data_IF_210676608537
#
_entry.id   IF_210676608537
#
_cell.length_a   1.000
_cell.length_b   1.000
_cell.length_c   1.000
_cell.angle_alpha   90.00
_cell.angle_beta   90.00
_cell.angle_gamma   90.00
#
_symmetry.space_group_name_H-M   'P 1'
#
loop_
_entity.id
_entity.type
_entity.pdbx_description
1 polymer ?
#
# COMPACT_ATOMS: atom_id res chain seq x y z
N UNK A 1 -80.17 22.15 -16.90
CA UNK A 1 -78.67 22.38 -16.17
C UNK A 1 -77.97 21.15 -16.10
N UNK A 2 -77.17 20.62 -16.72
CA UNK A 2 -76.26 19.07 -17.26
C UNK A 2 -75.63 19.01 -16.69
N UNK A 3 -75.67 17.71 -15.04
CA UNK A 3 -74.45 17.95 -14.52
C UNK A 3 -74.05 16.74 -14.98
N UNK A 4 -73.65 16.56 -16.18
CA UNK A 4 -72.80 15.91 -17.00
C UNK A 4 -71.53 16.42 -18.04
N UNK A 5 -71.46 17.81 -17.88
CA UNK A 5 -70.34 18.25 -18.49
C UNK A 5 -69.10 18.55 -17.74
N UNK A 6 -68.76 18.37 -16.59
CA UNK A 6 -67.56 18.49 -15.43
C UNK A 6 -66.94 17.31 -15.66
N UNK A 7 -66.89 16.39 -16.14
CA UNK A 7 -66.31 15.06 -15.83
C UNK A 7 -65.29 14.92 -17.12
N UNK A 8 -65.63 15.27 -18.34
CA UNK A 8 -65.17 15.40 -19.49
C UNK A 8 -63.66 16.60 -19.29
N UNK A 9 -63.41 17.39 -18.81
CA UNK A 9 -62.16 18.44 -18.70
C UNK A 9 -61.61 18.06 -17.33
N UNK A 10 -61.35 17.10 -16.28
CA UNK A 10 -60.77 16.62 -15.44
C UNK A 10 -59.48 15.46 -14.98
N UNK A 11 -59.15 15.40 -16.24
CA UNK A 11 -57.72 14.49 -16.64
C UNK A 11 -56.52 14.51 -17.41
N UNK A 12 -56.33 16.26 -17.29
CA UNK A 12 -55.01 16.68 -18.09
C UNK A 12 -54.21 17.60 -16.95
N UNK A 13 -53.69 17.20 -15.93
CA UNK A 13 -52.49 17.51 -15.64
C UNK A 13 -52.16 17.14 -14.34
N UNK A 14 -51.64 16.20 -14.49
CA UNK A 14 -51.09 15.17 -12.98
C UNK A 14 -49.89 14.54 -12.97
N UNK A 15 -48.93 14.55 -14.08
CA UNK A 15 -48.04 13.84 -13.76
C UNK A 15 -47.16 14.72 -12.89
N UNK A 16 -46.65 13.99 -12.16
CA UNK A 16 -45.53 14.54 -11.25
C UNK A 16 -44.10 14.57 -12.48
N UNK A 17 -43.61 15.93 -12.80
CA UNK A 17 -42.58 16.11 -13.62
C UNK A 17 -41.36 15.44 -13.29
N UNK A 18 -41.38 14.19 -13.88
CA UNK A 18 -40.38 13.45 -14.06
C UNK A 18 -39.53 13.86 -13.69
N UNK A 19 -38.35 14.27 -12.37
CA UNK A 19 -37.54 14.96 -11.85
C UNK A 19 -36.45 14.50 -12.76
N UNK A 20 -35.71 15.37 -13.73
CA UNK A 20 -35.05 15.21 -14.71
C UNK A 20 -33.85 15.29 -14.19
N UNK A 21 -33.18 14.29 -12.93
CA UNK A 21 -31.92 13.93 -12.85
C UNK A 21 -30.84 14.09 -13.34
N UNK A 22 -31.31 13.73 -14.59
CA UNK A 22 -30.09 13.77 -15.53
C UNK A 22 -29.85 14.97 -16.18
N UNK A 23 -30.70 16.12 -16.14
CA UNK A 23 -30.89 17.55 -16.52
C UNK A 23 -30.37 18.39 -15.84
N UNK A 24 -30.88 17.72 -14.71
CA UNK A 24 -30.65 18.96 -13.37
C UNK A 24 -28.90 18.44 -12.91
N UNK A 25 -28.41 17.36 -12.67
CA UNK A 25 -27.09 17.14 -12.17
C UNK A 25 -25.75 17.57 -13.40
N UNK A 26 -26.19 17.47 -14.54
CA UNK A 26 -25.73 18.20 -15.75
C UNK A 26 -25.55 19.50 -15.81
N UNK A 27 -26.93 20.24 -15.80
CA UNK A 27 -26.77 21.67 -15.41
C UNK A 27 -26.21 22.26 -14.50
N UNK A 28 -26.08 21.27 -13.10
CA UNK A 28 -25.49 21.88 -11.95
C UNK A 28 -23.83 21.77 -12.26
N UNK A 29 -23.40 20.67 -12.94
CA UNK A 29 -22.13 20.25 -13.20
C UNK A 29 -21.93 21.60 -13.85
N UNK A 30 -22.53 21.96 -15.22
CA UNK A 30 -22.06 22.83 -16.33
C UNK A 30 -22.32 24.23 -15.09
N UNK A 31 -23.52 24.55 -14.28
CA UNK A 31 -23.31 25.81 -13.93
C UNK A 31 -21.68 26.18 -12.32
N UNK A 32 -21.29 24.88 -11.88
CA UNK A 32 -20.02 25.24 -11.40
C UNK A 32 -19.27 25.02 -12.52
N UNK A 33 -18.90 24.54 -13.44
CA UNK A 33 -18.01 24.79 -14.63
C UNK A 33 -18.36 26.12 -15.25
N UNK A 34 -19.47 26.17 -15.58
CA UNK A 34 -19.26 27.11 -16.06
C UNK A 34 -18.87 28.85 -15.66
N UNK A 35 -19.14 28.77 -13.66
CA UNK A 35 -18.94 29.84 -12.69
C UNK A 35 -17.12 30.33 -13.18
N UNK A 36 -16.38 29.92 -13.77
CA UNK A 36 -15.16 29.67 -13.49
C UNK A 36 -14.19 29.70 -12.46
N UNK A 37 -14.65 30.28 -11.28
CA UNK A 37 -14.07 30.57 -10.20
C UNK A 37 -14.20 29.29 -9.16
N UNK A 38 -15.29 28.84 -9.47
CA UNK A 38 -15.91 27.02 -8.45
C UNK A 38 -15.04 26.01 -9.12
N UNK A 39 -15.37 26.37 -10.71
CA UNK A 39 -14.31 25.19 -11.24
C UNK A 39 -12.83 24.45 -10.85
N UNK A 40 -12.01 25.78 -10.94
CA UNK A 40 -11.03 25.49 -10.65
C UNK A 40 -10.77 24.70 -9.22
N UNK A 41 -11.37 24.90 -7.92
CA UNK A 41 -11.21 24.04 -7.26
C UNK A 41 -11.61 22.94 -6.70
N UNK A 42 -13.08 22.82 -7.74
CA UNK A 42 -13.49 21.63 -7.52
C UNK A 42 -12.55 20.04 -8.50
N UNK A 43 -12.17 20.84 -9.26
CA UNK A 43 -11.18 20.01 -10.10
C UNK A 43 -10.25 19.73 -9.68
N UNK A 44 -9.49 20.38 -9.09
CA UNK A 44 -8.42 19.98 -8.12
C UNK A 44 -8.56 19.26 -6.66
N UNK A 45 -10.00 19.34 -6.58
CA UNK A 45 -10.09 18.40 -5.46
C UNK A 45 -10.62 16.64 -6.29
N UNK A 46 -11.25 16.95 -7.35
CA UNK A 46 -11.06 15.82 -7.92
C UNK A 46 -10.03 14.63 -8.10
N UNK A 47 -9.21 15.40 -8.89
CA UNK A 47 -7.76 15.24 -8.74
C UNK A 47 -7.07 14.72 -7.64
N UNK A 48 -7.05 14.95 -7.12
CA UNK A 48 -6.76 14.66 -5.03
C UNK A 48 -7.21 13.35 -4.84
N UNK A 49 -8.49 13.19 -5.31
CA UNK A 49 -9.24 12.24 -4.69
C UNK A 49 -8.69 10.89 -5.61
N UNK A 50 -8.82 11.44 -6.91
CA UNK A 50 -8.15 9.99 -8.15
C UNK A 50 -6.84 9.71 -7.59
N UNK A 51 -6.11 10.78 -6.88
CA UNK A 51 -4.31 10.47 -6.98
C UNK A 51 -4.61 9.59 -5.40
N UNK A 52 -5.60 9.97 -4.51
CA UNK A 52 -5.49 9.04 -3.10
C UNK A 52 -6.02 7.42 -3.92
N UNK A 53 -6.97 7.66 -4.59
CA UNK A 53 -7.56 6.21 -5.37
C UNK A 53 -6.27 5.28 -5.55
N UNK A 54 -5.42 5.89 -6.43
CA UNK A 54 -4.32 5.31 -7.70
C UNK A 54 -3.51 4.97 -6.21
N UNK A 55 -3.22 5.77 -5.36
CA UNK A 55 -2.02 5.40 -3.85
C UNK A 55 -2.49 4.37 -3.59
N UNK A 56 -3.93 3.90 -2.89
CA UNK A 56 -4.31 2.87 -2.32
C UNK A 56 -4.54 1.79 -3.00
N UNK A 57 -4.81 1.94 -4.26
CA UNK A 57 -4.73 0.67 -5.41
C UNK A 57 -3.43 0.27 -5.34
N UNK A 58 -2.07 1.17 -5.38
CA UNK A 58 -1.23 0.48 -5.78
C UNK A 58 -0.56 -0.25 -4.16
N UNK A 59 -0.85 0.36 -2.91
CA UNK A 59 -0.01 -0.51 -1.54
C UNK A 59 -1.48 -1.84 -1.54
N UNK A 60 -2.62 -1.64 -1.93
CA UNK A 60 -3.05 -2.86 -2.01
C UNK A 60 -3.18 -3.94 -2.75
N UNK A 61 -2.46 -3.40 -4.42
CA UNK A 61 -2.15 -4.72 -5.30
C UNK A 61 -0.79 -5.12 -5.03
N UNK A 62 0.29 -4.49 -4.13
CA UNK A 62 1.48 -4.98 -3.81
C UNK A 62 1.15 -6.13 -2.60
N UNK A 63 0.34 -5.75 -1.49
CA UNK A 63 -0.25 -6.43 -0.39
C UNK A 63 -1.05 -7.81 -1.15
N UNK A 64 -1.78 -7.67 -2.04
CA UNK A 64 -2.16 -8.66 -2.53
C UNK A 64 -1.39 -9.75 -3.15
N UNK A 65 -0.16 -9.46 -4.04
CA UNK A 65 0.75 -9.92 -4.36
C UNK A 65 2.39 -10.83 -3.31
N UNK A 66 2.54 -10.27 -2.30
CA UNK A 66 2.96 -10.62 -0.90
C UNK A 66 1.60 -11.48 -0.34
N UNK A 67 0.54 -11.69 -0.48
CA UNK A 67 -0.61 -12.68 0.09
C UNK A 67 -0.31 -14.04 -0.93
N UNK A 68 0.13 -13.81 -2.23
CA UNK A 68 0.52 -14.85 -2.85
C UNK A 68 1.64 -15.91 -2.77
N UNK A 69 2.65 -15.37 -1.73
CA UNK A 69 3.84 -16.04 -1.49
C UNK A 69 3.49 -16.87 -0.37
N UNK A 70 3.87 -17.83 -0.13
CA UNK A 70 3.97 -18.74 1.44
C UNK A 70 3.94 -17.87 2.52
N UNK A 71 2.96 -18.23 3.23
CA UNK A 71 3.24 -17.62 4.29
C UNK A 71 4.49 -17.73 5.02
N UNK A 72 5.17 -17.31 6.29
CA UNK A 72 6.57 -17.17 6.77
C UNK A 72 6.38 -18.75 7.69
N UNK A 73 7.23 -19.30 7.30
CA UNK A 73 7.27 -21.13 7.54
C UNK A 73 7.14 -20.74 9.40
N UNK A 74 5.90 -21.30 9.45
CA UNK A 74 5.29 -21.32 11.85
C UNK A 74 6.83 -22.23 12.06
N UNK A 75 6.85 -21.56 13.37
CA UNK A 75 7.98 -22.20 14.18
C UNK A 75 7.93 -23.77 14.21
N UNK A 76 6.89 -24.18 14.43
CA UNK A 76 6.45 -25.62 14.15
C UNK A 76 6.90 -26.62 12.81
N UNK A 77 6.73 -25.33 12.09
CA UNK A 77 7.48 -25.94 10.26
C UNK A 77 9.31 -26.30 10.46
N UNK A 78 9.88 -25.82 11.02
CA UNK A 78 11.10 -25.47 11.47
C UNK A 78 11.44 -26.86 11.62
N UNK A 79 12.77 -27.27 11.09
CA UNK A 79 13.31 -28.59 10.80
C UNK A 79 13.58 -28.89 12.05
N UNK A 80 13.72 -30.00 12.64
CA UNK A 80 14.33 -30.45 14.26
C UNK A 80 15.51 -29.69 14.35
N UNK A 81 16.20 -29.68 15.37
CA UNK A 81 17.96 -29.59 15.37
C UNK A 81 18.34 -30.65 14.82
N UNK A 82 19.16 -30.95 13.94
CA UNK A 82 20.06 -32.84 13.98
C UNK A 82 20.62 -33.09 15.06
N UNK A 83 20.24 -34.28 15.45
CA UNK A 83 21.19 -35.13 16.84
C UNK A 83 22.63 -35.04 16.61
N UNK A 84 23.36 -34.26 15.94
CA UNK A 84 24.54 -34.27 15.65
C UNK A 84 25.14 -33.11 14.85
N UNK A 85 26.23 -31.78 15.34
CA UNK A 85 26.22 -30.99 14.48
C UNK A 85 27.15 -31.34 13.30
N UNK A 86 26.26 -30.86 11.95
CA UNK A 86 26.70 -31.42 10.85
C UNK A 86 27.54 -30.07 10.26
N UNK A 87 28.51 -29.32 11.09
CA UNK A 87 29.13 -28.63 10.70
C UNK A 87 30.36 -28.54 11.47
N UNK A 88 31.56 -28.62 10.73
CA UNK A 88 33.28 -28.50 11.49
C UNK A 88 33.25 -26.75 12.05
N UNK A 89 32.97 -26.72 13.21
CA UNK A 89 33.27 -25.13 13.35
C UNK A 89 34.62 -24.65 13.20
N UNK A 90 34.48 -23.93 12.12
CA UNK A 90 35.62 -23.10 11.97
C UNK A 90 35.47 -22.27 12.82
N UNK A 91 36.57 -21.97 13.33
CA UNK A 91 37.01 -20.31 14.57
C UNK A 91 37.64 -19.81 13.35
N UNK A 92 36.26 -19.02 13.08
CA UNK A 92 36.45 -17.68 12.54
C UNK A 92 37.53 -16.64 12.63
N UNK A 93 38.69 -16.39 12.35
CA UNK A 93 39.86 -15.65 12.09
C UNK A 93 39.28 -14.95 12.52
N UNK A 94 38.15 -14.17 12.46
CA UNK A 94 38.08 -12.54 12.42
C UNK A 94 39.20 -12.35 13.49
N UNK A 95 39.82 -10.84 13.10
CA UNK A 95 40.45 -10.24 14.09
C UNK A 95 39.92 -10.48 15.44
N UNK A 96 40.60 -9.39 16.36
CA UNK A 96 40.20 -9.35 17.36
C UNK A 96 39.09 -8.16 17.64
N UNK A 97 37.82 -8.39 17.26
CA UNK A 97 36.72 -7.82 17.00
C UNK A 97 35.76 -7.76 18.84
N UNK A 98 36.30 -6.67 19.47
CA UNK A 98 35.39 -6.77 20.92
C UNK A 98 34.76 -5.83 20.89
N UNK A 99 33.33 -5.98 20.58
CA UNK A 99 32.46 -5.19 21.09
C UNK A 99 32.86 -3.87 22.20
N UNK A 100 32.35 -2.92 22.15
CA UNK A 100 32.60 -2.02 23.62
C UNK A 100 32.10 -2.52 24.89
N UNK A 101 32.61 -2.81 26.14
CA UNK A 101 32.18 -3.23 26.98
C UNK A 101 31.00 -2.92 27.67
N UNK A 102 30.56 -1.59 27.02
CA UNK A 102 29.24 -0.78 27.77
C UNK A 102 27.92 -1.22 27.28
N UNK A 103 28.07 -2.13 26.99
CA UNK A 103 26.86 -3.04 26.39
C UNK A 103 25.80 -2.09 25.83
N UNK A 104 26.06 -0.87 25.24
CA UNK A 104 25.29 -0.07 24.25
C UNK A 104 25.43 -0.63 23.05
N UNK A 105 24.46 -0.97 22.21
CA UNK A 105 24.08 -1.40 20.91
C UNK A 105 25.27 -0.17 20.23
N UNK A 106 26.17 -0.73 19.25
CA UNK A 106 26.68 0.38 17.88
C UNK A 106 25.64 0.85 17.14
N UNK A 107 25.30 2.05 17.26
CA UNK A 107 24.81 2.52 16.18
C UNK A 107 25.32 2.40 14.70
N UNK A 108 24.78 2.65 13.38
CA UNK A 108 25.58 2.12 12.18
C UNK A 108 26.85 3.45 11.90
N UNK A 109 26.38 3.98 12.41
CA UNK A 109 27.68 5.21 12.38
C UNK A 109 29.04 5.37 13.28
N UNK A 110 28.87 4.34 14.58
CA UNK A 110 29.94 3.89 15.12
C UNK A 110 30.65 2.33 15.14
N UNK A 111 30.27 1.36 13.87
CA UNK A 111 30.17 0.74 13.44
C UNK A 111 31.63 0.39 12.43
N UNK A 112 32.22 1.63 12.33
CA UNK A 112 33.44 2.05 11.74
C UNK A 112 33.97 0.60 11.03
N UNK A 113 35.12 0.35 10.79
CA UNK A 113 36.13 -0.63 9.87
C UNK A 113 35.19 -2.65 10.74
N UNK A 114 34.07 -1.87 11.74
CA UNK A 114 33.97 -3.71 11.87
C UNK A 114 33.08 -4.06 11.01
N UNK A 115 33.18 -5.14 10.49
CA UNK A 115 32.54 -5.65 9.62
C UNK A 115 33.10 -5.73 8.14
N UNK A 116 33.82 -4.99 7.89
CA UNK A 116 34.13 -4.61 6.39
C UNK A 116 35.75 -5.31 6.06
N UNK A 117 35.91 -6.09 7.24
CA UNK A 117 37.65 -6.96 7.18
C UNK A 117 37.40 -7.55 5.91
N UNK A 118 38.23 -7.91 5.30
CA UNK A 118 38.48 -8.82 4.16
C UNK A 118 38.90 -10.22 5.23
N UNK A 119 38.20 -10.89 4.89
CA UNK A 119 38.39 -12.47 5.25
C UNK A 119 39.82 -12.80 5.33
N UNK A 120 40.73 -13.45 5.73
CA UNK A 120 41.98 -13.99 5.00
C UNK A 120 41.90 -15.26 4.71
N UNK A 121 42.18 -14.98 3.44
CA UNK A 121 42.16 -16.71 2.43
C UNK A 121 42.78 -17.26 3.10
N UNK A 122 42.58 -18.48 3.93
CA UNK A 122 43.18 -19.96 3.67
C UNK A 122 43.88 -19.77 2.81
N UNK A 123 45.31 -20.01 3.11
CA UNK A 123 46.41 -19.96 2.11
C UNK A 123 46.34 -22.05 2.46
N UNK A 124 46.26 -22.47 1.49
CA UNK A 124 45.78 -24.14 1.20
C UNK A 124 47.28 -24.46 1.28
N UNK A 125 48.68 -24.28 1.88
CA UNK A 125 49.56 -24.37 1.86
C UNK A 125 50.20 -25.41 3.44
N UNK A 126 49.58 -26.28 3.48
CA UNK A 126 50.51 -27.14 4.24
C UNK A 126 49.77 -28.79 4.23
N UNK A 127 49.98 -29.68 2.91
CA UNK A 127 49.56 -30.97 3.11
C UNK A 127 50.36 -31.67 2.14
N UNK A 128 51.78 -31.63 2.44
CA UNK A 128 53.60 -32.36 2.34
C UNK A 128 53.36 -33.64 3.55
#
# INVERSE_FOLDING_TARGET
MNSWQLLREGFASGYPASMDVSSTDLTSLALVLADGRGATGSVMGIVGVVLVAVLIGAVWLGKRRRAQELPPPRPDEQPPRPDHRSHIEERDVHGDDHFPPDRRGLSPYELGDHGNEPIPRDTDERRD
#
